data_IF_352087561790
#
_entry.id   IF_352087561790
#
_cell.length_a   1.000
_cell.length_b   1.000
_cell.length_c   1.000
_cell.angle_alpha   90.00
_cell.angle_beta   90.00
_cell.angle_gamma   90.00
#
_symmetry.space_group_name_H-M   'P 1'
#
loop_
_entity.id
_entity.type
_entity.pdbx_description
1 polymer ?
#
# COMPACT_ATOMS: atom_id res chain seq x y z
N UNK A 1 -5.28 9.32 -4.73
CA UNK A 1 -4.11 10.85 -5.44
C UNK A 1 -4.76 11.78 -5.41
N UNK A 2 -5.64 11.91 -6.48
CA UNK A 2 -6.02 12.99 -7.23
C UNK A 2 -7.01 13.38 -5.95
N UNK A 3 -8.01 12.80 -5.06
CA UNK A 3 -8.74 13.42 -3.68
C UNK A 3 -7.49 14.17 -2.91
N UNK A 4 -6.40 13.27 -2.57
CA UNK A 4 -5.35 14.01 -1.33
C UNK A 4 -4.84 15.28 -1.91
N UNK A 5 -5.01 15.29 -3.45
CA UNK A 5 -3.90 16.80 -4.28
C UNK A 5 -5.08 17.74 -4.19
N UNK A 6 -6.34 17.70 -4.10
CA UNK A 6 -7.49 18.55 -4.17
C UNK A 6 -7.72 18.94 -5.61
N UNK A 7 -6.90 17.62 -6.43
CA UNK A 7 -7.52 18.17 -8.08
C UNK A 7 -8.98 17.28 -8.47
N UNK A 8 -9.70 16.52 -7.39
CA UNK A 8 -11.22 16.49 -7.47
C UNK A 8 -11.72 16.51 -5.94
N UNK A 9 -12.74 16.50 -5.65
CA UNK A 9 -13.67 16.64 -4.62
C UNK A 9 -14.76 15.45 -4.46
N UNK A 10 -14.65 15.14 -3.37
CA UNK A 10 -15.77 13.72 -3.32
C UNK A 10 -16.87 13.89 -3.87
N UNK A 11 -17.60 14.88 -3.97
CA UNK A 11 -18.57 15.84 -4.29
C UNK A 11 -18.82 15.87 -5.86
N UNK A 12 -17.79 15.27 -6.43
CA UNK A 12 -17.74 15.45 -8.03
C UNK A 12 -17.85 14.54 -8.96
N UNK A 13 -18.79 14.94 -9.93
CA UNK A 13 -19.48 14.05 -10.41
C UNK A 13 -18.73 13.79 -12.21
N UNK A 14 -18.68 13.08 -12.41
CA UNK A 14 -18.36 12.62 -14.21
C UNK A 14 -19.52 12.18 -15.10
N UNK A 15 -19.03 12.43 -16.30
CA UNK A 15 -19.90 12.36 -17.15
C UNK A 15 -19.24 11.45 -18.47
N UNK A 16 -19.53 10.32 -18.31
CA UNK A 16 -18.67 8.79 -19.08
C UNK A 16 -19.84 9.50 -20.37
N UNK A 17 -19.63 9.50 -21.50
CA UNK A 17 -20.29 9.43 -23.23
C UNK A 17 -20.12 8.19 -24.02
N UNK A 18 -18.72 7.03 -23.34
CA UNK A 18 -18.19 6.01 -23.80
C UNK A 18 -16.99 6.15 -24.48
N UNK A 19 -16.34 7.23 -24.65
CA UNK A 19 -15.39 7.43 -25.67
C UNK A 19 -14.63 8.80 -25.21
N UNK A 20 -13.45 9.05 -25.30
CA UNK A 20 -12.21 10.41 -25.21
C UNK A 20 -11.58 10.52 -26.66
N UNK A 21 -11.23 11.87 -27.20
CA UNK A 21 -10.23 11.82 -28.38
C UNK A 21 -8.81 12.68 -28.02
N UNK A 22 -7.91 11.54 -27.77
CA UNK A 22 -6.92 13.18 -27.40
C UNK A 22 -6.03 12.32 -29.02
N UNK A 23 -5.76 13.64 -29.16
CA UNK A 23 -5.11 14.15 -30.98
C UNK A 23 -5.95 13.43 -31.99
N UNK A 24 -5.43 12.34 -32.83
CA UNK A 24 -5.92 11.40 -33.66
C UNK A 24 -6.46 10.04 -32.72
N UNK A 25 -6.41 9.70 -31.32
CA UNK A 25 -6.35 8.55 -30.79
C UNK A 25 -8.15 8.38 -29.97
N UNK A 26 -9.20 7.52 -30.84
CA UNK A 26 -9.81 7.42 -29.95
C UNK A 26 -9.92 5.78 -28.58
N UNK A 27 -10.22 6.66 -27.22
CA UNK A 27 -9.96 5.99 -26.49
C UNK A 27 -11.36 5.78 -25.91
N UNK A 28 -11.69 4.38 -25.22
CA UNK A 28 -13.30 3.78 -25.45
C UNK A 28 -13.23 3.40 -23.84
N UNK A 29 -14.28 3.72 -23.63
CA UNK A 29 -14.59 3.00 -22.55
C UNK A 29 -14.92 1.40 -22.81
N UNK A 30 -14.79 1.20 -21.70
CA UNK A 30 -15.10 -0.72 -21.34
C UNK A 30 -16.65 -1.13 -21.97
N UNK A 31 -17.68 0.13 -21.96
CA UNK A 31 -19.08 -0.04 -22.25
C UNK A 31 -19.42 0.23 -23.51
N UNK A 32 -18.26 1.07 -23.92
CA UNK A 32 -18.59 1.10 -25.52
C UNK A 32 -18.95 0.32 -26.42
N UNK A 33 -20.03 0.67 -27.44
CA UNK A 33 -20.35 2.22 -27.77
C UNK A 33 -21.94 2.39 -27.08
N UNK A 34 -22.17 1.96 -25.55
CA UNK A 34 -23.14 2.22 -24.51
C UNK A 34 -22.11 3.49 -24.13
N UNK A 35 -22.48 4.06 -22.93
CA UNK A 35 -22.17 5.26 -22.12
C UNK A 35 -22.72 4.71 -20.31
N UNK A 36 -22.30 4.84 -19.11
CA UNK A 36 -22.58 4.90 -17.99
C UNK A 36 -23.19 6.22 -18.11
N UNK A 37 -22.94 7.03 -18.39
CA UNK A 37 -23.80 8.68 -18.07
C UNK A 37 -23.15 9.49 -16.60
N UNK A 38 -23.94 10.00 -15.95
CA UNK A 38 -23.27 11.07 -14.75
C UNK A 38 -22.81 9.78 -13.68
N UNK A 39 -22.10 9.72 -13.49
CA UNK A 39 -21.53 8.91 -11.95
C UNK A 39 -20.51 9.60 -10.68
N UNK A 40 -20.92 9.06 -9.92
CA UNK A 40 -19.80 9.53 -8.63
C UNK A 40 -18.76 8.70 -8.94
N UNK A 41 -18.15 9.29 -7.70
CA UNK A 41 -16.69 8.43 -8.08
C UNK A 41 -16.67 7.24 -6.98
N UNK A 42 -17.61 6.67 -6.45
CA UNK A 42 -17.72 5.31 -5.81
C UNK A 42 -18.68 4.61 -7.29
N UNK A 43 -19.63 5.06 -8.08
CA UNK A 43 -19.57 4.51 -9.39
C UNK A 43 -18.74 4.42 -10.65
N UNK A 44 -17.96 5.34 -10.55
CA UNK A 44 -16.68 5.52 -11.62
C UNK A 44 -15.94 4.37 -10.93
N UNK A 45 -15.60 3.83 -9.71
CA UNK A 45 -15.01 2.99 -9.28
C UNK A 45 -15.49 1.42 -9.09
N UNK A 46 -17.04 1.47 -8.98
CA UNK A 46 -17.63 0.36 -9.19
C UNK A 46 -17.89 -0.74 -10.50
N UNK A 47 -18.24 0.92 -11.71
CA UNK A 47 -18.52 -0.07 -12.77
C UNK A 47 -17.12 0.37 -13.62
N UNK A 48 -16.19 0.81 -13.12
CA UNK A 48 -14.77 0.86 -14.05
C UNK A 48 -14.76 1.89 -15.04
N UNK A 49 -15.14 2.78 -14.93
CA UNK A 49 -15.02 3.26 -15.75
C UNK A 49 -14.21 4.12 -16.23
N UNK A 50 -13.79 4.32 -17.56
CA UNK A 50 -12.33 4.03 -18.23
C UNK A 50 -11.87 5.63 -18.58
N UNK A 51 -13.95 6.30 -18.74
CA UNK A 51 -13.63 7.79 -20.30
C UNK A 51 -13.93 8.42 -18.31
N UNK A 52 -14.41 8.63 -17.25
CA UNK A 52 -14.28 8.77 -15.94
C UNK A 52 -12.75 9.15 -15.53
N UNK A 53 -12.34 8.10 -15.32
CA UNK A 53 -10.31 7.89 -15.12
C UNK A 53 -9.84 8.91 -16.46
N UNK A 54 -10.18 8.77 -17.03
CA UNK A 54 -9.13 9.82 -17.89
C UNK A 54 -9.80 11.04 -17.83
N UNK A 55 -11.17 11.77 -17.36
CA UNK A 55 -11.29 13.16 -17.01
C UNK A 55 -10.45 13.24 -15.49
N UNK A 56 -10.46 12.62 -14.62
CA UNK A 56 -9.90 12.60 -13.44
C UNK A 56 -8.31 12.85 -13.44
N UNK A 57 -7.31 11.97 -14.17
CA UNK A 57 -6.37 11.85 -14.70
C UNK A 57 -5.56 13.21 -15.45
N UNK A 58 -6.65 13.71 -16.34
CA UNK A 58 -6.57 15.10 -17.41
C UNK A 58 -6.50 16.34 -15.81
N UNK A 59 -7.78 16.04 -14.93
CA UNK A 59 -7.71 17.10 -13.58
C UNK A 59 -6.25 16.95 -12.97
N UNK A 60 -5.91 15.81 -12.65
CA UNK A 60 -4.58 15.62 -11.65
C UNK A 60 -3.86 16.64 -12.86
N UNK A 61 -3.12 15.89 -13.97
CA UNK A 61 -2.50 16.60 -14.97
C UNK A 61 -1.20 15.80 -14.76
N UNK A 62 -0.34 15.21 -15.83
CA UNK A 62 0.97 14.51 -16.18
C UNK A 62 1.60 14.65 -14.91
N UNK A 63 2.63 15.90 -14.41
CA UNK A 63 3.64 16.00 -13.21
C UNK A 63 2.76 15.45 -12.14
N UNK A 64 1.88 15.85 -11.53
CA UNK A 64 0.82 15.26 -10.61
C UNK A 64 0.85 13.35 -10.30
N UNK A 65 0.56 13.42 -11.62
CA UNK A 65 0.41 11.94 -11.69
C UNK A 65 1.55 10.84 -12.06
N UNK A 66 2.51 11.58 -12.54
CA UNK A 66 4.09 10.95 -12.34
C UNK A 66 4.41 10.41 -10.38
N UNK A 67 4.14 11.76 -9.78
CA UNK A 67 4.55 12.56 -8.44
C UNK A 67 3.84 11.18 -7.97
N UNK A 68 2.70 10.77 -8.08
CA UNK A 68 1.66 9.79 -7.28
C UNK A 68 2.20 8.26 -7.76
N UNK A 69 2.81 7.93 -9.04
CA UNK A 69 3.00 6.55 -9.25
C UNK A 69 4.31 6.47 -8.45
N UNK A 70 5.14 7.57 -8.23
CA UNK A 70 6.32 7.57 -7.28
C UNK A 70 6.33 7.31 -6.36
N UNK A 71 5.26 7.89 -5.70
CA UNK A 71 4.57 8.01 -3.88
C UNK A 71 4.39 6.31 -3.81
N UNK A 72 3.60 5.68 -4.59
CA UNK A 72 3.34 4.19 -4.47
C UNK A 72 4.35 3.26 -4.82
N UNK A 73 5.46 3.37 -5.40
CA UNK A 73 6.57 2.94 -5.37
C UNK A 73 6.39 2.22 -7.12
N UNK A 74 5.36 2.78 -7.79
CA UNK A 74 5.88 2.46 -9.34
C UNK A 74 7.01 2.83 -9.66
N UNK A 75 7.33 2.24 -10.31
CA UNK A 75 8.99 1.96 -10.88
C UNK A 75 10.20 1.84 -10.91
N UNK A 76 10.18 1.43 -9.39
CA UNK A 76 11.24 1.56 -8.11
C UNK A 76 10.73 0.07 -7.57
N UNK A 77 11.77 -0.79 -6.92
CA UNK A 77 11.96 -1.99 -6.24
C UNK A 77 11.24 -1.51 -4.79
N UNK A 78 10.63 -2.87 -4.44
CA UNK A 78 10.10 -2.59 -2.78
C UNK A 78 10.90 -2.66 -2.06
N UNK A 79 12.09 -3.80 -2.26
CA UNK A 79 12.96 -3.67 -0.88
C UNK A 79 12.34 -4.99 -0.32
N UNK A 80 11.44 -6.13 -0.79
CA UNK A 80 10.87 -7.17 -0.31
C UNK A 80 12.57 -7.86 -0.36
N UNK A 81 12.16 -9.23 0.79
CA UNK A 81 13.28 -9.71 1.40
C UNK A 81 13.25 -11.26 0.12
N UNK A 82 12.93 -10.84 -1.24
CA UNK A 82 13.46 -11.46 -2.21
C UNK A 82 14.07 -11.18 -3.91
N UNK A 83 14.77 -12.84 -3.78
CA UNK A 83 15.94 -12.12 -5.35
C UNK A 83 15.24 -11.77 -6.55
N UNK A 84 15.88 -11.04 -7.33
CA UNK A 84 15.24 -10.60 -8.70
C UNK A 84 14.16 -9.74 -8.95
N UNK A 85 13.74 -9.17 -7.71
CA UNK A 85 12.31 -8.18 -7.76
C UNK A 85 12.89 -7.21 -9.08
N UNK A 86 12.11 -7.09 -9.37
CA UNK A 86 11.81 -6.06 -10.88
C UNK A 86 11.56 -4.40 -10.50
N UNK A 87 11.68 -3.61 -11.31
CA UNK A 87 10.76 -2.35 -11.08
C UNK A 87 9.84 -1.93 -11.51
N UNK A 88 9.58 -2.47 -12.71
CA UNK A 88 8.80 -2.29 -13.38
C UNK A 88 8.82 -0.39 -14.58
N UNK A 89 8.16 -0.76 -15.02
CA UNK A 89 8.41 0.62 -16.10
C UNK A 89 6.95 1.59 -16.29
N UNK A 90 7.09 2.73 -15.94
CA UNK A 90 6.47 4.17 -15.75
C UNK A 90 7.15 4.82 -16.78
N UNK A 91 6.49 6.08 -17.14
CA UNK A 91 6.73 7.62 -17.83
C UNK A 91 7.22 8.30 -16.67
N UNK A 92 8.01 8.87 -17.52
CA UNK A 92 8.57 10.17 -16.38
C UNK A 92 7.53 11.24 -17.08
N UNK A 93 8.07 12.55 -16.45
CA UNK A 93 7.06 13.94 -16.29
C UNK A 93 7.61 14.27 -18.11
N UNK A 94 8.37 13.75 -18.77
CA UNK A 94 8.53 14.44 -20.10
C UNK A 94 8.04 13.55 -21.12
N UNK A 95 8.39 12.11 -20.81
CA UNK A 95 7.34 11.68 -22.03
C UNK A 95 5.74 11.21 -21.42
N UNK A 96 5.45 11.42 -20.40
CA UNK A 96 4.16 11.24 -19.91
C UNK A 96 2.90 12.76 -20.69
N UNK A 97 2.76 12.22 -22.09
CA UNK A 97 1.77 13.09 -23.10
C UNK A 97 0.75 12.91 -22.72
N UNK A 98 -0.55 13.75 -23.37
CA UNK A 98 -1.76 13.32 -23.35
C UNK A 98 -2.56 11.86 -23.22
N UNK A 99 -2.00 11.10 -24.48
CA UNK A 99 -2.67 9.74 -24.39
C UNK A 99 -2.09 8.92 -23.78
N UNK A 100 -0.78 8.82 -23.09
CA UNK A 100 0.10 8.29 -22.29
C UNK A 100 -0.73 8.35 -20.79
N UNK A 101 -0.85 9.65 -20.41
CA UNK A 101 -1.98 9.97 -19.15
C UNK A 101 -3.01 9.66 -19.02
N UNK A 102 -3.97 9.82 -20.34
CA UNK A 102 -4.89 9.17 -20.29
C UNK A 102 -5.36 7.99 -20.24
N UNK A 103 -4.17 6.77 -20.62
CA UNK A 103 -4.11 5.26 -20.60
C UNK A 103 -4.17 4.93 -19.05
N UNK A 104 -2.72 5.66 -18.85
CA UNK A 104 -2.35 5.53 -17.44
C UNK A 104 -3.40 5.87 -16.45
N UNK A 105 -4.27 6.75 -16.48
CA UNK A 105 -5.46 6.94 -15.35
C UNK A 105 -6.11 5.89 -15.49
N UNK A 106 -6.83 4.85 -16.35
CA UNK A 106 -6.97 4.02 -16.36
C UNK A 106 -6.30 2.01 -15.96
N UNK A 107 -4.91 2.43 -15.86
CA UNK A 107 -3.99 1.32 -15.78
C UNK A 107 -3.50 0.92 -16.80
N UNK A 108 -3.35 1.43 -18.30
CA UNK A 108 -2.52 0.82 -19.34
C UNK A 108 -1.59 1.75 -19.70
N UNK A 109 -0.43 1.20 -20.11
CA UNK A 109 0.57 1.59 -20.86
C UNK A 109 1.84 1.98 -20.11
N UNK A 110 1.46 1.69 -18.59
CA UNK A 110 2.80 1.28 -17.96
C UNK A 110 2.95 -0.36 -17.56
N UNK A 111 4.09 -0.89 -16.96
CA UNK A 111 4.15 -2.14 -16.07
C UNK A 111 4.40 -1.83 -14.43
N UNK A 112 4.06 -2.87 -13.87
CA UNK A 112 4.26 -3.21 -12.18
C UNK A 112 4.65 -4.63 -11.58
N UNK A 113 5.08 -4.83 -11.05
CA UNK A 113 5.32 -6.18 -10.09
C UNK A 113 4.25 -6.54 -9.90
N UNK A 114 3.22 -7.24 -9.48
CA UNK A 114 2.69 -8.11 -7.95
C UNK A 114 2.93 -6.90 -6.98
N UNK A 115 3.69 -7.52 -6.15
CA UNK A 115 4.21 -7.35 -5.29
C UNK A 115 4.21 -5.48 -4.83
N UNK A 116 4.50 -4.56 -5.91
CA UNK A 116 4.49 -3.05 -6.28
C UNK A 116 2.68 -2.72 -6.11
N UNK A 117 1.82 -3.56 -6.80
CA UNK A 117 0.20 -3.15 -6.84
C UNK A 117 -0.18 -3.66 -5.12
N UNK A 118 -0.01 -5.30 -4.80
CA UNK A 118 -0.65 -5.55 -3.73
C UNK A 118 0.57 -4.69 -2.66
N UNK A 119 1.15 -4.12 -2.62
CA UNK A 119 2.08 -3.32 -1.33
C UNK A 119 1.58 -1.39 -1.53
N UNK A 120 1.28 -1.39 -2.60
CA UNK A 120 0.54 -0.19 -3.15
C UNK A 120 -1.04 -0.18 -2.65
N UNK A 121 -1.92 -1.22 -2.88
CA UNK A 121 -3.03 -1.49 -2.17
C UNK A 121 -2.77 -1.71 -0.95
N UNK A 122 -1.76 -1.95 0.17
CA UNK A 122 -1.93 -2.39 1.43
C UNK A 122 -2.22 -0.69 1.95
N UNK A 123 -1.45 0.17 1.59
CA UNK A 123 -1.34 1.14 2.04
C UNK A 123 -2.70 1.91 2.06
N UNK A 124 -3.22 1.57 0.66
CA UNK A 124 -4.24 2.61 0.19
C UNK A 124 -5.29 2.17 1.60
N UNK A 125 -5.76 0.89 1.28
CA UNK A 125 -6.55 0.38 2.67
C UNK A 125 -6.60 0.08 4.04
N UNK A 126 -5.20 0.36 4.74
CA UNK A 126 -4.59 -0.01 5.67
C UNK A 126 -4.59 2.16 6.43
N UNK A 127 -5.17 3.24 6.15
CA UNK A 127 -4.70 4.71 5.96
C UNK A 127 -3.66 5.53 6.00
N UNK A 128 -3.38 4.60 4.64
CA UNK A 128 -2.49 5.00 4.32
C UNK A 128 -0.93 5.07 4.57
N UNK A 129 -0.55 3.89 4.93
CA UNK A 129 0.58 3.61 5.54
C UNK A 129 1.41 2.73 4.83
N UNK A 130 2.43 2.64 4.38
CA UNK A 130 3.31 2.18 3.23
C UNK A 130 4.14 1.16 3.73
N UNK A 131 4.07 0.24 4.33
CA UNK A 131 5.40 -0.70 4.83
C UNK A 131 6.40 -0.98 3.58
N UNK A 132 7.62 -1.61 4.30
CA UNK A 132 8.93 -2.19 3.23
C UNK A 132 7.84 -3.54 3.69
N UNK A 133 7.80 -4.27 2.35
CA UNK A 133 6.94 -5.49 2.10
C UNK A 133 8.58 -6.44 2.82
N UNK A 134 7.91 -7.86 3.56
CA UNK A 134 9.15 -9.10 3.87
C UNK A 134 8.21 -10.26 4.14
N UNK A 135 8.97 -11.19 3.80
CA UNK A 135 8.33 -12.35 3.93
C UNK A 135 8.81 -13.66 5.32
N UNK A 136 10.03 -12.93 5.42
CA UNK A 136 11.04 -13.44 6.68
C UNK A 136 10.76 -12.90 7.73
N UNK A 137 9.84 -13.50 9.21
CA UNK A 137 9.05 -12.69 10.36
C UNK A 137 10.65 -13.45 10.89
N UNK A 138 11.04 -14.63 11.51
CA UNK A 138 11.76 -14.61 12.20
C UNK A 138 12.99 -15.93 12.08
N UNK A 139 14.60 -15.53 12.21
CA UNK A 139 15.25 -16.47 12.00
C UNK A 139 15.60 -17.07 12.89
N UNK A 140 15.99 -18.53 13.46
CA UNK A 140 16.06 -19.00 13.99
C UNK A 140 17.40 -20.03 14.11
N UNK A 141 17.91 -20.01 15.30
CA UNK A 141 19.34 -21.20 15.07
C UNK A 141 18.92 -22.88 14.88
N UNK A 142 19.78 -23.56 15.51
CA UNK A 142 19.47 -25.08 15.04
C UNK A 142 19.14 -25.60 15.78
N UNK A 143 18.93 -25.10 17.41
CA UNK A 143 18.12 -25.68 18.32
C UNK A 143 16.94 -25.15 18.28
N UNK A 144 16.15 -24.23 17.50
CA UNK A 144 14.84 -23.44 17.41
C UNK A 144 14.69 -21.71 17.95
N UNK A 145 16.15 -21.44 18.83
CA UNK A 145 16.04 -19.82 19.57
C UNK A 145 16.02 -18.87 18.39
N UNK A 146 15.12 -18.04 18.65
CA UNK A 146 15.48 -17.09 17.97
C UNK A 146 16.43 -16.02 17.94
N UNK A 147 17.22 -15.70 16.60
CA UNK A 147 18.26 -15.46 16.62
C UNK A 147 18.03 -13.63 16.24
N UNK A 148 17.19 -13.38 14.82
CA UNK A 148 16.48 -12.22 14.75
C UNK A 148 14.72 -12.57 14.51
N UNK A 149 14.15 -11.57 15.04
CA UNK A 149 12.91 -11.37 14.72
C UNK A 149 12.97 -9.90 13.44
N UNK A 150 12.02 -10.11 12.56
CA UNK A 150 12.37 -8.79 11.44
C UNK A 150 10.77 -8.16 11.94
N UNK A 151 10.80 -7.27 12.29
CA UNK A 151 9.91 -5.95 12.46
C UNK A 151 9.07 -5.01 11.47
N UNK A 152 7.69 -4.57 11.27
CA UNK A 152 7.65 -4.05 10.03
C UNK A 152 8.24 -2.52 10.26
N UNK A 153 8.63 -2.40 9.05
CA UNK A 153 9.30 -1.14 8.83
C UNK A 153 8.39 0.02 8.18
N UNK A 154 7.83 0.91 8.45
CA UNK A 154 7.07 1.95 8.08
C UNK A 154 8.06 3.06 7.17
N UNK A 155 7.66 3.25 5.86
CA UNK A 155 8.47 3.62 5.14
C UNK A 155 7.68 4.97 5.18
N UNK A 156 6.61 5.68 4.81
CA UNK A 156 6.14 6.68 4.41
C UNK A 156 4.47 6.53 4.71
N UNK A 157 3.72 7.41 4.60
CA UNK A 157 2.32 7.88 4.76
C UNK A 157 2.13 8.54 3.31
N UNK A 158 0.81 7.60 2.38
CA UNK A 158 0.63 7.93 1.18
C UNK A 158 -0.60 8.35 1.03
N UNK A 159 -1.50 8.52 1.59
CA UNK A 159 -2.23 9.23 1.84
C UNK A 159 -3.36 9.32 2.87
N UNK A 160 -4.06 10.13 3.22
CA UNK A 160 -4.46 10.41 4.73
C UNK A 160 -5.78 9.70 5.14
N UNK A 161 -6.05 9.45 6.00
CA UNK A 161 -7.07 7.94 6.60
C UNK A 161 -8.09 7.93 6.09
N UNK A 162 -8.60 9.25 6.15
CA UNK A 162 -9.97 10.06 5.21
C UNK A 162 -10.27 9.28 4.20
N UNK A 163 -9.47 9.80 3.35
CA UNK A 163 -8.99 8.66 1.97
C UNK A 163 -9.10 7.48 1.97
N UNK A 164 -8.51 7.02 2.95
CA UNK A 164 -8.34 5.37 2.93
C UNK A 164 -9.37 5.10 3.09
N UNK A 165 -10.18 5.46 4.05
CA UNK A 165 -11.59 5.56 4.18
C UNK A 165 -12.80 5.31 2.89
N UNK A 166 -12.81 6.40 2.58
CA UNK A 166 -13.56 6.61 0.91
C UNK A 166 -13.66 5.52 0.04
N UNK A 167 -12.04 5.03 0.12
CA UNK A 167 -11.82 4.54 -1.14
C UNK A 167 -12.31 2.85 -0.60
N UNK A 168 -11.96 2.49 0.51
CA UNK A 168 -12.35 1.33 0.70
C UNK A 168 -14.20 1.32 0.65
N UNK A 169 -14.38 2.03 0.93
CA UNK A 169 -16.12 2.31 0.51
C UNK A 169 -16.44 2.34 -0.66
N UNK A 170 -15.95 2.52 -1.53
CA UNK A 170 -16.17 2.82 -3.13
C UNK A 170 -15.29 1.15 -3.63
N UNK A 171 -14.77 0.56 -3.11
CA UNK A 171 -14.40 -0.48 -3.30
C UNK A 171 -15.29 -1.70 -2.87
N UNK A 172 -16.16 -1.48 -1.88
CA UNK A 172 -16.90 -1.88 -1.35
C UNK A 172 -18.22 -2.11 -2.14
N UNK A 173 -18.54 -0.69 -2.70
CA UNK A 173 -19.57 -0.88 -3.84
C UNK A 173 -19.49 -1.36 -4.95
N UNK A 174 -17.89 -1.88 -5.56
CA UNK A 174 -17.82 -2.46 -6.50
C UNK A 174 -17.97 -3.94 -6.21
N UNK A 175 -17.86 -4.21 -5.32
CA UNK A 175 -17.93 -5.76 -4.69
C UNK A 175 -19.35 -6.44 -4.49
N UNK A 176 -20.39 -5.23 -4.19
CA UNK A 176 -21.87 -4.74 -3.69
C UNK A 176 -22.73 -5.27 -5.35
N UNK A 177 -22.40 -4.56 -5.81
CA UNK A 177 -23.02 -4.66 -7.09
C UNK A 177 -22.13 -3.61 -8.22
N UNK A 178 -21.01 -3.34 -8.15
CA UNK A 178 -20.17 -3.05 -9.34
C UNK A 178 -19.53 -4.74 -10.20
N UNK A 179 -18.48 -4.61 -10.88
CA UNK A 179 -17.96 -5.09 -11.70
C UNK A 179 -16.73 -6.09 -10.60
N UNK A 180 -16.85 -5.95 -9.53
CA UNK A 180 -16.15 -6.98 -8.53
C UNK A 180 -16.88 -7.90 -8.05
N UNK A 181 -18.34 -8.19 -7.89
CA UNK A 181 -19.50 -8.84 -7.48
C UNK A 181 -19.70 -10.16 -6.94
N UNK A 182 -18.37 -10.99 -8.00
CA UNK A 182 -18.47 -12.45 -8.07
C UNK A 182 -17.22 -12.69 -7.47
N UNK A 183 -16.43 -11.82 -6.06
CA UNK A 183 -15.80 -11.77 -5.86
C UNK A 183 -16.18 -11.94 -4.20
N UNK A 184 -17.67 -11.94 -4.20
CA UNK A 184 -17.88 -11.36 -2.60
C UNK A 184 -18.25 -13.11 -1.66
N UNK A 185 -17.62 -12.84 -0.70
CA UNK A 185 -17.04 -13.60 0.26
C UNK A 185 -18.56 -13.82 1.64
N UNK A 186 -19.55 -14.91 1.66
CA UNK A 186 -20.53 -14.82 2.62
C UNK A 186 -20.13 -14.79 3.80
N UNK A 187 -20.68 -13.55 4.65
CA UNK A 187 -20.66 -13.44 5.76
C UNK A 187 -19.77 -12.47 6.01
N UNK A 188 -19.08 -11.75 5.08
CA UNK A 188 -17.56 -11.07 5.38
C UNK A 188 -17.92 -10.02 4.12
N UNK A 189 -17.98 -8.82 4.92
CA UNK A 189 -17.98 -7.34 4.15
C UNK A 189 -15.96 -7.49 3.09
N UNK A 190 -16.22 -7.09 2.25
CA UNK A 190 -15.00 -6.82 1.09
C UNK A 190 -15.81 -6.01 0.15
N UNK A 191 -13.99 -5.04 -0.29
CA UNK A 191 -13.74 -4.33 -1.47
C UNK A 191 -13.20 -5.11 -2.42
N UNK A 192 -13.04 -4.55 -3.09
CA UNK A 192 -12.08 -5.19 -4.75
C UNK A 192 -12.17 -4.29 -5.61
N UNK A 193 -11.19 -4.54 -6.74
CA UNK A 193 -11.16 -4.14 -8.11
C UNK A 193 -10.84 -5.05 -8.86
N UNK A 194 -11.82 -4.89 -10.03
CA UNK A 194 -11.12 -6.06 -11.13
C UNK A 194 -10.25 -5.41 -12.41
N UNK A 195 -9.22 -6.01 -12.93
CA UNK A 195 -8.92 -5.65 -13.94
C UNK A 195 -8.22 -6.35 -14.97
N UNK A 196 -8.55 -5.81 -16.40
CA UNK A 196 -8.09 -6.40 -17.58
C UNK A 196 -7.61 -5.77 -18.46
N UNK A 197 -5.71 -6.08 -18.98
CA UNK A 197 -5.65 -5.64 -20.15
C UNK A 197 -5.21 -6.65 -21.11
N UNK A 198 -5.18 -5.86 -21.96
CA UNK A 198 -4.97 -6.69 -23.36
C UNK A 198 -3.13 -6.70 -23.77
N UNK A 199 -2.77 -7.80 -24.26
CA UNK A 199 -1.46 -7.95 -24.07
C UNK A 199 -0.86 -7.40 -25.68
N UNK A 200 0.65 -7.08 -25.37
CA UNK A 200 1.09 -6.96 -26.67
C UNK A 200 1.42 -7.63 -27.95
N UNK A 201 1.07 -7.73 -29.09
CA UNK A 201 0.65 -6.36 -29.93
C UNK A 201 -0.97 -6.78 -29.76
N UNK A 202 -1.65 -5.54 -29.77
CA UNK A 202 -3.26 -5.39 -29.63
C UNK A 202 -3.99 -6.34 -30.72
N UNK A 203 -5.04 -6.56 -30.64
CA UNK A 203 -6.00 -7.75 -31.69
C UNK A 203 -5.31 -8.48 -31.79
N UNK A 204 -4.74 -9.61 -30.88
CA UNK A 204 -4.86 -10.71 -30.66
C UNK A 204 -5.28 -11.59 -30.17
N UNK A 205 -6.04 -10.96 -29.03
CA UNK A 205 -7.33 -11.60 -28.35
C UNK A 205 -6.33 -12.03 -27.13
N UNK A 206 -5.29 -11.86 -26.42
CA UNK A 206 -4.69 -12.43 -25.39
C UNK A 206 -4.41 -10.94 -24.62
N UNK A 207 -5.53 -11.59 -23.35
CA UNK A 207 -5.70 -10.84 -21.99
C UNK A 207 -5.38 -11.50 -20.81
N UNK A 208 -4.86 -10.36 -19.77
CA UNK A 208 -4.28 -10.82 -18.43
C UNK A 208 -5.57 -10.05 -18.00
N UNK A 209 -6.16 -10.93 -16.95
CA UNK A 209 -7.10 -10.67 -15.98
C UNK A 209 -6.79 -10.73 -15.21
N UNK A 210 -6.92 -9.70 -13.90
CA UNK A 210 -6.93 -9.76 -12.96
C UNK A 210 -8.32 -9.22 -11.53
N UNK A 211 -7.72 -9.57 -10.23
CA UNK A 211 -8.69 -9.09 -8.94
C UNK A 211 -7.69 -9.03 -7.71
N UNK A 212 -8.30 -7.49 -8.01
CA UNK A 212 -7.54 -7.47 -6.18
C UNK A 212 -8.42 -7.13 -5.67
N UNK A 213 -8.76 -7.05 -3.95
CA UNK A 213 -9.30 -7.42 -3.17
C UNK A 213 -8.74 -7.73 -1.62
N UNK A 214 -9.81 -7.42 -0.56
CA UNK A 214 -9.53 -7.01 0.66
C UNK A 214 -10.87 -7.34 1.28
N UNK A 215 -10.53 -8.09 2.71
CA UNK A 215 -11.78 -7.86 3.28
C UNK A 215 -11.40 -8.26 4.98
N UNK A 216 -11.96 -7.43 5.82
CA UNK A 216 -13.22 -6.81 5.95
C UNK A 216 -12.86 -5.42 5.44
N UNK A 217 -13.96 -4.98 5.16
CA UNK A 217 -13.74 -3.42 4.71
C UNK A 217 -13.17 -2.62 5.69
N UNK A 218 -14.37 -2.84 6.91
CA UNK A 218 -13.78 -1.59 7.77
C UNK A 218 -12.18 -1.60 8.80
N UNK A 219 -12.24 -3.25 8.62
CA UNK A 219 -10.22 -3.27 9.50
C UNK A 219 -10.11 -4.73 8.72
N UNK A 220 -9.14 -3.97 7.36
CA UNK A 220 -9.04 -5.19 6.36
C UNK A 220 -7.46 -6.09 6.98
N UNK A 221 -8.27 -7.26 6.84
CA UNK A 221 -7.03 -8.13 7.75
C UNK A 221 -6.28 -8.66 6.59
N UNK A 222 -6.73 -8.91 5.49
CA UNK A 222 -5.90 -9.90 4.22
C UNK A 222 -6.37 -8.93 2.99
N UNK A 223 -5.43 -8.55 1.97
CA UNK A 223 -5.01 -8.42 0.62
C UNK A 223 -4.87 -9.49 -0.39
N UNK A 224 -5.98 -9.88 -1.14
CA UNK A 224 -5.41 -10.70 -2.38
C UNK A 224 -5.70 -9.96 -3.35
N UNK A 225 -4.38 -10.42 -4.10
CA UNK A 225 -4.45 -10.34 -5.45
C UNK A 225 -3.86 -11.38 -6.58
N UNK A 226 -5.26 -12.12 -7.63
CA UNK A 226 -4.99 -12.56 -8.10
C UNK A 226 -4.76 -12.69 -9.91
N UNK A 227 -4.06 -12.59 -10.61
CA UNK A 227 -3.78 -12.50 -11.86
C UNK A 227 -3.67 -14.13 -12.96
N UNK A 228 -4.68 -13.55 -13.64
CA UNK A 228 -4.95 -15.09 -14.70
C UNK A 228 -3.90 -14.61 -16.13
N UNK A 229 -3.28 -14.88 -16.43
CA UNK A 229 -2.32 -14.75 -17.54
C UNK A 229 -2.96 -15.59 -18.47
N UNK A 230 -3.30 -15.46 -20.10
CA UNK A 230 -3.63 -15.73 -21.18
C UNK A 230 -4.94 -16.99 -20.64
N UNK A 231 -5.85 -16.83 -20.05
CA UNK A 231 -6.77 -17.73 -19.56
C UNK A 231 -7.54 -18.41 -20.79
N UNK A 232 -6.69 -19.93 -20.69
CA UNK A 232 -7.66 -21.38 -21.76
C UNK A 232 -9.09 -21.07 -21.55
N UNK A 233 -9.73 -20.03 -21.78
CA UNK A 233 -11.37 -19.73 -22.36
C UNK A 233 -11.36 -19.13 -23.61
N UNK A 234 -12.70 -19.31 -24.08
CA UNK A 234 -13.63 -18.66 -25.05
C UNK A 234 -13.21 -17.03 -25.42
N UNK A 235 -13.49 -16.57 -23.94
CA UNK A 235 -13.57 -14.98 -23.74
C UNK A 235 -12.58 -14.93 -22.54
N UNK A 236 -11.10 -14.39 -22.97
CA UNK A 236 -10.20 -14.08 -22.55
C UNK A 236 -9.71 -13.17 -21.76
N UNK A 237 -10.96 -11.96 -21.95
CA UNK A 237 -11.04 -10.83 -21.32
C UNK A 237 -11.83 -11.02 -20.30
N UNK A 238 -12.27 -11.86 -19.52
CA UNK A 238 -13.41 -12.20 -18.49
C UNK A 238 -12.60 -12.23 -17.23
N UNK A 239 -12.89 -10.91 -16.98
CA UNK A 239 -12.08 -10.70 -14.86
C UNK A 239 -13.57 -11.47 -13.96
N UNK A 240 -14.26 -12.27 -14.13
CA UNK A 240 -14.61 -13.32 -13.41
C UNK A 240 -14.07 -14.65 -12.64
N UNK A 241 -12.97 -14.99 -13.39
CA UNK A 241 -11.75 -15.96 -13.29
C UNK A 241 -11.03 -15.71 -12.01
N UNK A 242 -10.28 -14.33 -11.94
CA UNK A 242 -9.48 -14.30 -10.93
C UNK A 242 -10.57 -14.14 -9.82
N UNK A 243 -11.92 -13.36 -9.90
CA UNK A 243 -12.74 -13.06 -8.71
C UNK A 243 -13.23 -14.56 -8.00
N UNK A 244 -13.58 -15.52 -8.65
CA UNK A 244 -14.06 -17.15 -8.27
C UNK A 244 -12.67 -17.06 -8.01
N UNK A 245 -11.64 -17.51 -8.26
CA UNK A 245 -10.57 -17.88 -7.28
C UNK A 245 -10.12 -17.28 -5.91
N UNK A 246 -10.19 -15.78 -6.41
CA UNK A 246 -10.06 -14.83 -4.99
C UNK A 246 -11.42 -14.93 -3.70
N UNK A 247 -12.60 -15.31 -4.26
CA UNK A 247 -13.44 -15.93 -3.67
C UNK A 247 -13.07 -16.81 -2.75
N UNK A 248 -12.91 -18.21 -3.49
CA UNK A 248 -12.51 -19.64 -3.29
C UNK A 248 -11.66 -19.48 -2.38
N UNK A 249 -10.61 -18.80 -2.64
CA UNK A 249 -9.28 -18.49 -0.89
C UNK A 249 -9.94 -17.47 0.26
N UNK A 250 -10.46 -16.82 -0.13
CA UNK A 250 -10.86 -15.60 0.73
C UNK A 250 -11.70 -16.84 1.63
N UNK A 251 -12.59 -17.45 1.32
CA UNK A 251 -13.56 -18.26 1.83
C UNK A 251 -13.04 -19.36 3.20
N UNK A 252 -11.72 -19.56 2.75
CA UNK A 252 -10.89 -20.56 3.50
C UNK A 252 -9.80 -19.79 4.25
N UNK A 253 -9.48 -18.62 3.95
CA UNK A 253 -8.53 -17.82 4.89
C UNK A 253 -9.15 -17.18 5.86
N UNK A 254 -10.03 -16.74 5.69
CA UNK A 254 -10.58 -15.45 6.76
C UNK A 254 -10.91 -16.16 7.79
N UNK A 255 -11.83 -17.32 7.88
CA UNK A 255 -12.04 -17.92 9.08
C UNK A 255 -10.64 -18.94 9.17
N UNK A 256 -9.58 -19.39 8.54
CA UNK A 256 -8.45 -20.18 9.16
C UNK A 256 -7.31 -18.34 9.60
N UNK A 257 -7.64 -17.68 9.58
CA UNK A 257 -6.93 -16.48 10.15
C UNK A 257 -7.92 -16.32 11.26
N UNK A 258 -9.01 -16.60 11.91
CA UNK A 258 -9.73 -16.41 13.01
C UNK A 258 -10.09 -14.70 12.84
N UNK A 259 -10.81 -14.83 11.52
CA UNK A 259 -11.36 -13.25 11.17
C UNK A 259 -12.80 -13.26 11.45
N UNK A 260 -13.54 -12.57 12.12
CA UNK A 260 -15.22 -12.94 11.96
C UNK A 260 -15.66 -12.39 11.20
N UNK A 261 -16.99 -13.18 10.67
CA UNK A 261 -18.15 -12.59 10.06
C UNK A 261 -18.63 -11.30 10.69
N UNK A 262 -18.74 -10.39 9.77
CA UNK A 262 -18.86 -8.59 9.95
C UNK A 262 -20.39 -8.47 9.46
N UNK A 263 -20.76 -9.47 8.06
CA UNK A 263 -21.77 -9.34 7.27
C UNK A 263 -23.31 -10.60 7.78
N UNK A 264 -24.18 -9.69 8.13
CA UNK A 264 -25.24 -11.38 8.50
C UNK A 264 -25.72 -12.12 6.85
N UNK A 265 -25.87 -13.25 6.89
CA UNK A 265 -26.89 -13.77 5.72
C UNK A 265 -27.46 -12.71 4.60
N UNK A 266 -28.65 -11.86 5.69
CA UNK A 266 -29.01 -10.84 4.80
C UNK A 266 -28.59 -9.73 4.24
N UNK A 267 -27.21 -9.64 4.82
CA UNK A 267 -26.43 -8.52 4.40
C UNK A 267 -26.53 -6.97 5.46
N UNK A 268 -27.07 -7.75 6.64
CA UNK A 268 -26.89 -6.82 7.56
C UNK A 268 -25.61 -6.84 8.33
N UNK A 269 -25.27 -6.11 9.04
CA UNK A 269 -23.76 -5.94 10.17
C UNK A 269 -24.14 -6.46 11.42
N UNK A 270 -23.85 -8.17 11.61
CA UNK A 270 -24.01 -8.34 13.29
C UNK A 270 -23.83 -7.43 13.99
N UNK A 271 -24.28 -7.20 14.96
CA UNK A 271 -23.63 -6.74 16.34
C UNK A 271 -23.18 -7.18 16.96
N UNK A 272 -22.00 -7.21 17.12
CA UNK A 272 -20.57 -7.63 17.45
C UNK A 272 -20.61 -7.75 18.81
N UNK A 273 -20.95 -8.67 19.24
CA UNK A 273 -20.23 -9.34 20.52
C UNK A 273 -18.83 -9.32 20.49
N UNK A 274 -17.92 -8.32 21.45
CA UNK A 274 -16.75 -8.29 21.76
C UNK A 274 -16.49 -9.59 22.18
N UNK A 275 -15.46 -10.04 21.57
CA UNK A 275 -15.04 -11.48 21.69
C UNK A 275 -13.90 -11.18 23.15
N UNK A 276 -14.39 -11.95 24.15
CA UNK A 276 -13.17 -11.30 25.13
C UNK A 276 -12.48 -12.71 25.06
N UNK A 277 -11.03 -12.83 24.74
CA UNK A 277 -10.11 -13.09 24.51
C UNK A 277 -9.23 -13.47 23.49
N UNK A 278 -9.03 -12.32 22.29
CA UNK A 278 -8.36 -12.90 21.64
C UNK A 278 -7.03 -11.87 21.76
N UNK A 279 -5.93 -12.13 22.49
CA UNK A 279 -4.92 -11.54 22.84
C UNK A 279 -3.47 -11.81 21.71
N UNK A 280 -3.66 -12.28 20.41
CA UNK A 280 -3.12 -12.16 19.18
C UNK A 280 -3.03 -10.86 18.46
N UNK A 281 -1.71 -10.35 18.38
CA UNK A 281 -1.06 -9.28 17.74
C UNK A 281 -1.87 -8.69 16.48
N UNK A 282 -2.70 -8.72 16.32
CA UNK A 282 -4.00 -8.37 14.91
C UNK A 282 -4.54 -7.27 15.53
N UNK A 283 -4.51 -6.49 16.36
CA UNK A 283 -4.98 -5.10 17.07
C UNK A 283 -5.17 -4.15 15.54
N UNK A 284 -6.38 -3.99 15.30
CA UNK A 284 -7.25 -3.38 13.98
C UNK A 284 -6.10 -2.11 14.25
N UNK A 285 -5.25 -1.64 13.24
CA UNK A 285 -4.82 -0.26 13.18
C UNK A 285 -6.16 0.85 13.27
N UNK A 286 -6.93 0.23 12.49
CA UNK A 286 -8.05 1.23 12.39
C UNK A 286 -9.01 1.64 13.40
N UNK A 287 -8.55 1.13 14.70
CA UNK A 287 -9.43 1.90 16.00
C UNK A 287 -8.02 2.72 16.97
N UNK A 288 -7.16 2.82 15.91
CA UNK A 288 -5.85 3.73 17.14
C UNK A 288 -5.95 4.95 16.04
N UNK A 289 -6.68 5.86 17.60
CA UNK A 289 -6.32 7.41 16.86
C UNK A 289 -5.15 7.78 16.98
N UNK A 290 -4.70 8.87 16.26
CA UNK A 290 -3.25 9.08 15.77
C UNK A 290 -3.32 10.49 17.11
N UNK A 291 -3.00 11.11 18.17
CA UNK A 291 -2.86 12.32 18.26
C UNK A 291 -2.45 13.51 17.56
N UNK A 292 -2.17 15.03 17.57
CA UNK A 292 -1.83 15.88 17.22
C UNK A 292 -0.33 15.70 16.75
N UNK A 293 -0.03 14.76 17.40
CA UNK A 293 1.58 14.67 17.13
C UNK A 293 2.24 13.21 16.45
N UNK A 294 1.11 12.65 16.05
CA UNK A 294 0.95 12.14 15.05
C UNK A 294 1.25 10.03 15.72
N UNK A 295 1.35 10.24 17.76
CA UNK A 295 1.33 9.11 18.48
C UNK A 295 0.45 8.61 18.71
N UNK A 296 0.44 7.01 18.90
CA UNK A 296 -0.77 6.38 19.07
C UNK A 296 -1.57 6.43 20.49
N UNK A 297 -3.14 6.47 20.15
CA UNK A 297 -3.66 6.31 21.52
C UNK A 297 -5.06 6.14 21.68
N UNK A 298 -4.92 5.32 22.57
CA UNK A 298 -6.50 4.76 23.04
C UNK A 298 -8.17 5.62 22.49
N UNK A 299 -8.65 5.22 22.59
CA UNK A 299 -10.34 5.86 22.81
C UNK A 299 -10.45 6.81 23.66
N UNK A 300 -9.66 6.94 24.30
CA UNK A 300 -9.64 8.39 25.55
C UNK A 300 -8.21 9.09 25.32
N UNK A 301 -8.12 9.41 24.47
CA UNK A 301 -6.98 10.15 24.08
C UNK A 301 -5.58 9.79 24.94
N UNK A 302 -5.06 8.57 25.67
CA UNK A 302 -4.13 8.11 25.91
C UNK A 302 -3.04 7.56 25.48
N UNK A 303 -1.46 7.38 25.69
CA UNK A 303 -0.84 7.00 24.30
C UNK A 303 -0.72 5.73 24.76
N UNK A 304 -0.57 4.11 23.98
CA UNK A 304 -0.58 3.54 23.70
C UNK A 304 0.72 2.80 22.89
N UNK A 305 1.54 1.46 23.39
CA UNK A 305 2.37 1.08 22.59
C UNK A 305 1.36 0.61 21.62
N UNK A 306 2.30 -0.43 20.92
CA UNK A 306 1.71 -1.02 19.41
C UNK A 306 0.79 -2.62 20.41
N UNK A 307 1.24 -3.10 21.18
CA UNK A 307 0.67 -3.92 22.18
C UNK A 307 -0.76 -3.37 22.64
N UNK A 308 -1.04 -1.95 22.44
CA UNK A 308 -2.10 -1.11 23.07
C UNK A 308 -2.20 -1.03 24.57
N UNK A 309 -1.00 -1.25 25.20
CA UNK A 309 -0.65 -0.92 26.45
C UNK A 309 -0.71 0.41 26.84
N UNK A 310 -0.82 1.04 27.76
CA UNK A 310 -0.65 2.78 27.91
C UNK A 310 0.69 2.59 28.07
N UNK A 311 1.36 3.77 27.97
CA UNK A 311 2.18 4.34 28.14
C UNK A 311 2.44 6.10 28.16
N UNK A 312 3.83 6.05 29.09
CA UNK A 312 3.87 7.65 29.13
C UNK A 312 4.72 8.44 27.56
N UNK A 313 4.70 9.41 27.98
CA UNK A 313 5.61 10.44 27.08
C UNK A 313 7.16 9.87 26.67
N UNK A 314 7.53 9.07 27.40
CA UNK A 314 9.26 8.17 27.64
C UNK A 314 8.67 6.84 27.04
N UNK A 315 7.76 6.31 27.02
CA UNK A 315 7.23 4.95 26.55
C UNK A 315 7.39 4.14 27.73
N UNK A 316 7.43 4.38 29.21
CA UNK A 316 7.40 3.59 30.11
C UNK A 316 5.74 3.19 30.42
N UNK A 317 5.48 1.12 30.75
CA UNK A 317 4.44 0.86 30.64
C UNK A 317 3.40 1.88 31.76
N UNK A 318 2.04 1.70 31.78
CA UNK A 318 1.66 2.29 33.08
C UNK A 318 -0.17 1.63 32.97
N UNK A 319 -0.26 1.36 34.46
CA UNK A 319 -1.41 0.54 35.01
C UNK A 319 -2.69 1.12 34.50
N UNK A 320 -3.51 1.04 34.62
CA UNK A 320 -4.99 1.02 34.68
C UNK A 320 -5.77 2.51 35.31
N UNK A 321 -4.86 2.80 36.52
CA UNK A 321 -4.89 3.94 37.18
C UNK A 321 -3.98 5.19 36.61
N UNK A 322 -2.77 4.66 35.69
CA UNK A 322 -1.74 5.72 34.94
C UNK A 322 -0.34 5.58 35.77
N UNK A 323 0.17 4.76 36.88
CA UNK A 323 0.80 4.25 37.66
C UNK A 323 1.85 3.68 36.66
N UNK A 324 3.46 3.92 36.75
CA UNK A 324 4.17 3.25 36.24
C UNK A 324 4.27 1.82 36.85
N UNK A 325 4.66 0.56 35.55
CA UNK A 325 5.49 -0.71 36.48
C UNK A 325 5.96 -0.69 36.39
N UNK A 326 6.49 -1.60 37.56
CA UNK A 326 8.34 -1.69 37.81
C UNK A 326 8.31 -3.38 37.38
N UNK A 327 9.96 -3.56 37.08
CA UNK A 327 10.45 -4.88 36.28
C UNK A 327 10.63 -5.32 38.05
N UNK A 328 11.52 -6.79 38.25
CA UNK A 328 11.75 -7.51 39.31
C UNK A 328 12.54 -6.67 40.11
N UNK A 329 13.51 -5.94 39.23
CA UNK A 329 14.63 -4.71 40.14
C UNK A 329 13.77 -3.63 40.29
N UNK A 330 12.32 -3.24 40.61
CA UNK A 330 11.88 -1.83 41.11
C UNK A 330 12.22 -1.16 40.17
N UNK A 331 12.82 -0.81 38.93
CA UNK A 331 12.68 0.17 38.00
C UNK A 331 11.41 0.04 37.14
N UNK A 332 11.25 1.47 36.52
CA UNK A 332 10.01 1.54 35.85
C UNK A 332 10.31 1.10 34.41
N UNK A 333 8.86 -0.24 33.93
CA UNK A 333 9.41 -0.99 33.09
C UNK A 333 8.97 -0.37 31.59
N UNK A 334 9.99 -0.21 30.74
CA UNK A 334 9.96 0.41 29.20
C UNK A 334 9.16 -0.70 28.76
N UNK A 335 8.43 -0.34 27.37
CA UNK A 335 7.52 -1.05 26.50
C UNK A 335 8.43 -1.33 25.61
N UNK A 336 8.07 -2.96 25.14
CA UNK A 336 9.59 -3.14 24.22
C UNK A 336 8.52 -3.47 22.79
N UNK A 337 7.39 -2.73 22.56
CA UNK A 337 7.00 -2.33 21.36
C UNK A 337 6.58 -0.82 21.04
N UNK A 338 7.46 -0.10 21.34
CA UNK A 338 6.98 1.81 21.13
C UNK A 338 7.12 1.93 19.46
N UNK A 339 5.83 3.13 19.57
CA UNK A 339 6.01 3.65 18.45
C UNK A 339 7.32 4.40 17.87
N UNK A 340 7.56 4.06 16.58
CA UNK A 340 9.56 5.39 16.29
C UNK A 340 9.23 6.77 16.61
N UNK A 341 7.88 7.32 16.48
CA UNK A 341 7.71 8.83 17.14
C UNK A 341 7.99 9.06 18.54
N UNK A 342 7.96 8.37 19.79
CA UNK A 342 7.84 8.41 20.74
C UNK A 342 9.93 8.43 20.96
N UNK A 343 10.62 8.26 20.27
CA UNK A 343 11.64 7.77 20.94
C UNK A 343 12.97 8.77 20.22
N UNK A 344 12.61 9.93 19.94
CA UNK A 344 13.21 11.47 19.34
C UNK A 344 13.00 12.80 20.48
N UNK A 345 12.99 12.19 21.63
CA UNK A 345 12.52 13.65 22.67
C UNK A 345 13.31 13.03 23.91
N UNK A 346 14.18 12.39 24.05
CA UNK A 346 15.02 11.85 25.13
C UNK A 346 16.33 12.93 25.35
N UNK A 347 16.64 14.07 25.16
CA UNK A 347 17.44 14.82 26.13
C UNK A 347 17.54 14.61 27.47
N UNK A 348 18.07 13.38 27.86
CA UNK A 348 18.90 13.42 29.41
C UNK A 348 19.36 14.48 30.03
N UNK A 349 18.44 15.74 30.63
CA UNK A 349 19.29 16.35 31.40
C UNK A 349 19.43 15.89 33.11
N UNK A 350 20.76 15.54 33.41
CA UNK A 350 21.81 14.98 34.31
C UNK A 350 20.79 15.87 35.54
N UNK A 351 20.51 15.29 36.29
CA UNK A 351 20.61 16.33 38.14
C UNK A 351 20.72 14.64 39.29
N UNK A 352 21.51 14.61 40.21
CA UNK A 352 22.76 15.22 40.68
C UNK A 352 23.76 13.83 41.07
N UNK A 353 24.90 14.00 41.70
CA UNK A 353 25.92 13.98 42.28
C UNK A 353 25.86 12.52 43.64
N UNK A 354 26.54 11.48 43.63
CA UNK A 354 27.61 12.11 43.60
C UNK A 354 29.11 10.37 43.19
N UNK A 355 30.13 10.76 42.83
CA UNK A 355 31.24 9.84 43.72
C UNK A 355 32.16 9.12 42.71
N UNK A 356 33.49 9.52 42.11
CA UNK A 356 34.44 8.77 42.15
C UNK A 356 35.20 7.86 40.85
N UNK A 357 36.11 8.64 40.32
CA UNK A 357 37.34 7.99 39.64
C UNK A 357 37.33 7.26 38.29
N UNK A 358 37.75 7.73 37.29
CA UNK A 358 39.55 7.66 36.59
C UNK A 358 39.14 5.82 36.30
N UNK A 359 39.34 5.65 34.72
CA UNK A 359 40.46 5.22 34.07
C UNK A 359 40.08 5.36 32.64
N UNK A 360 41.28 6.20 32.20
CA UNK A 360 41.96 6.37 30.43
C UNK A 360 41.07 5.26 29.49
N UNK A 361 40.77 6.22 28.24
CA UNK A 361 40.87 6.09 27.08
C UNK A 361 41.43 6.17 26.01
N UNK A 362 42.26 6.12 25.26
CA UNK A 362 43.36 5.81 24.43
C UNK A 362 42.82 6.88 23.55
N UNK A 363 43.18 8.24 22.86
CA UNK A 363 42.84 8.17 21.34
C UNK A 363 43.08 7.48 19.95
N UNK A 364 42.69 8.08 19.10
CA UNK A 364 42.78 7.63 17.36
C UNK A 364 44.19 8.18 17.09
N UNK A 365 45.15 7.45 16.13
CA UNK A 365 46.14 8.28 15.22
C UNK A 365 45.79 9.37 14.50
N UNK A 366 46.09 10.38 14.69
CA UNK A 366 46.28 11.45 13.03
C UNK A 366 47.57 10.42 12.38
N UNK A 367 47.58 10.49 11.38
CA UNK A 367 48.26 10.44 9.62
C UNK A 367 47.68 10.72 8.83
N UNK A 368 48.19 11.16 7.92
CA UNK A 368 49.29 11.86 7.18
C UNK A 368 49.06 11.67 5.72
N UNK A 369 49.20 13.57 4.89
CA UNK A 369 48.62 14.19 3.91
C UNK A 369 50.29 13.36 3.27
N UNK A 370 50.38 12.98 2.00
CA UNK A 370 51.27 13.27 0.95
C UNK A 370 50.79 12.81 -0.43
N UNK A 371 50.77 14.20 -1.06
CA UNK A 371 51.08 14.25 -2.62
C UNK A 371 51.74 13.21 -3.33
N UNK A 372 50.99 13.08 -4.55
CA UNK A 372 52.10 13.07 -5.61
C UNK A 372 50.68 13.02 -7.09
N UNK A 373 51.01 14.02 -7.78
CA UNK A 373 50.49 14.13 -9.29
C UNK A 373 51.27 12.87 -10.00
N UNK A 374 50.22 12.65 -11.15
CA UNK A 374 51.23 12.46 -12.63
C UNK A 374 49.86 12.26 -13.08
N UNK A 375 49.97 12.72 -14.85
CA UNK A 375 49.68 12.97 -15.67
C UNK A 375 49.40 11.17 -16.42
N UNK A 376 48.48 10.72 -17.16
CA UNK A 376 48.92 10.29 -19.12
C UNK A 376 47.42 9.64 -19.39
N UNK A 377 47.78 10.85 -20.98
CA UNK A 377 46.92 10.88 -21.92
C UNK A 377 47.11 9.34 -22.41
N UNK A 378 45.69 8.90 -22.99
CA UNK A 378 46.00 8.15 -24.31
C UNK A 378 44.37 8.39 -24.70
N UNK A 379 43.84 8.64 -25.69
CA UNK A 379 43.52 8.34 -27.49
C UNK A 379 42.28 7.47 -27.38
N UNK A 380 41.00 8.21 -28.35
CA UNK A 380 40.15 7.98 -28.80
C UNK A 380 40.33 6.45 -30.01
N UNK A 381 39.32 5.97 -29.58
CA UNK A 381 38.78 5.21 -30.61
C UNK A 381 37.72 5.12 -30.92
N UNK A 382 37.04 5.65 -32.20
CA UNK A 382 34.98 5.42 -32.32
C UNK A 382 35.13 4.32 -33.55
N UNK A 383 33.79 3.75 -32.94
CA UNK A 383 33.35 2.66 -33.68
C UNK A 383 31.83 3.17 -34.33
N UNK A 384 31.78 3.73 -35.52
CA UNK A 384 31.05 4.42 -36.53
C UNK A 384 29.35 3.20 -36.35
N UNK A 385 28.19 3.78 -36.23
CA UNK A 385 26.94 3.17 -36.75
C UNK A 385 26.95 2.45 -38.34
N UNK A 386 26.17 1.40 -38.00
CA UNK A 386 25.32 1.42 -39.23
C UNK A 386 24.13 0.61 -39.29
N UNK A 387 23.12 1.18 -39.67
CA UNK A 387 21.97 0.78 -40.03
C UNK A 387 21.68 -0.36 -40.39
N UNK A 388 20.35 -0.62 -39.82
CA UNK A 388 19.49 -1.91 -40.70
C UNK A 388 18.16 -1.44 -40.14
N UNK A 389 16.91 -1.21 -40.66
CA UNK A 389 16.40 -0.82 -41.72
C UNK A 389 15.67 -2.02 -41.66
N UNK A 390 13.64 -1.78 -42.30
CA UNK A 390 12.86 -2.53 -42.27
C UNK A 390 12.17 -3.55 -41.30
N UNK A 391 11.17 -3.87 -40.92
CA UNK A 391 9.23 -3.51 -42.07
C UNK A 391 8.50 -3.72 -40.90
#
# INVERSE_FOLDING_TARGET
SALEKGAIQESDTFVCDGSQTFGDTLIKCAVWPSAHGTETLGEVIANSCNDAMMQIGAKMGAKQFVKAQSLFNFGTRTGIDLPNEGAGIIHTEESMGETELACSAFGQGFTCTMIQEINAMCSVINGGYYYQPHLVTKILDSAGSTVKTVTPTLLKQTISSGISSDIRSYMALSVQQGTSRHSKVQGYSSGGKTGTAEKYPRGNNKYLVSFIGFAPVDDPAVVIYVVVDEPNAEEQANSTYPQYIAQGILSELLPYLNVKPDESEDGTIPETELWEGFSGHLKSTTGSNLDENGRLVDAQGNLIDWDGNRIDENGYLLDSNGEHLLDEQGNYKLSENLPEASSQNGTATESAEDGVSNLDAPAPPEGDESDTTEDNNAESEGITNEEAGLE
#
